data_IF_639312747474
#
_entry.id   IF_639312747474
#
_cell.length_a   1.000
_cell.length_b   1.000
_cell.length_c   1.000
_cell.angle_alpha   90.00
_cell.angle_beta   90.00
_cell.angle_gamma   90.00
#
_symmetry.space_group_name_H-M   'P 1'
#
loop_
_entity.id
_entity.type
_entity.pdbx_description
1 polymer ?
#
# COMPACT_ATOMS: atom_id res chain seq x y z
N UNK A 1 -10.65 1.01 6.52
CA UNK A 1 -10.18 0.47 5.21
C UNK A 1 -9.29 -0.55 5.74
N UNK A 2 -8.87 -1.32 4.68
CA UNK A 2 -7.58 -2.34 5.16
C UNK A 2 -6.70 -2.29 4.43
N UNK A 3 -5.03 -2.69 4.74
CA UNK A 3 -4.15 -2.79 3.59
C UNK A 3 -3.09 -3.64 4.25
N UNK A 4 -2.22 -3.83 3.76
CA UNK A 4 -1.24 -5.17 3.61
C UNK A 4 0.16 -4.09 4.60
N UNK A 5 0.78 -4.57 5.69
CA UNK A 5 1.11 -4.07 6.38
C UNK A 5 3.15 -4.16 5.60
N UNK A 6 3.14 -4.75 4.88
CA UNK A 6 4.43 -4.96 4.44
C UNK A 6 4.19 -5.81 3.21
N UNK A 7 5.58 -5.47 1.98
CA UNK A 7 5.48 -5.96 0.57
C UNK A 7 5.33 -7.59 0.75
N UNK A 8 4.54 -8.08 -0.17
CA UNK A 8 4.69 -9.76 -0.14
C UNK A 8 4.90 -10.47 -1.31
N UNK A 9 5.75 -11.32 -1.55
CA UNK A 9 5.93 -12.12 -2.99
C UNK A 9 5.47 -13.56 -2.38
N UNK A 10 4.67 -14.12 -3.50
CA UNK A 10 4.11 -15.82 -3.69
C UNK A 10 4.34 -16.02 -5.02
N UNK A 11 4.64 -17.30 -4.92
CA UNK A 11 4.78 -18.04 -6.48
C UNK A 11 3.68 -18.98 -6.61
N UNK A 12 3.14 -19.33 -7.45
CA UNK A 12 2.04 -20.61 -8.06
C UNK A 12 2.97 -21.17 -9.33
N UNK A 13 2.68 -22.73 -9.08
CA UNK A 13 3.17 -23.14 -10.58
C UNK A 13 1.55 -24.19 -11.14
N UNK A 14 0.79 -23.43 -12.29
CA UNK A 14 -0.27 -24.22 -12.79
C UNK A 14 -0.26 -24.86 -14.11
N UNK A 15 -0.31 -25.78 -14.28
CA UNK A 15 0.28 -26.64 -15.51
C UNK A 15 1.35 -26.44 -16.29
N UNK A 16 2.22 -26.29 -15.58
CA UNK A 16 3.45 -25.37 -15.94
C UNK A 16 3.68 -24.15 -16.15
N UNK A 17 2.71 -23.14 -16.17
CA UNK A 17 3.00 -22.13 -15.94
C UNK A 17 3.52 -21.86 -14.75
N UNK A 18 4.34 -20.83 -14.44
CA UNK A 18 4.46 -19.91 -13.12
C UNK A 18 3.72 -18.79 -13.23
N UNK A 19 3.20 -18.41 -12.09
CA UNK A 19 3.18 -17.22 -11.65
C UNK A 19 3.44 -16.37 -10.67
N UNK A 20 4.21 -15.66 -10.40
CA UNK A 20 4.94 -14.67 -8.96
C UNK A 20 3.81 -13.61 -8.64
N UNK A 21 3.49 -13.27 -7.68
CA UNK A 21 2.33 -12.34 -7.51
C UNK A 21 3.51 -11.81 -6.24
N UNK A 22 3.01 -10.27 -6.67
CA UNK A 22 3.52 -9.45 -5.77
C UNK A 22 2.43 -8.21 -5.70
N UNK A 23 2.69 -8.35 -4.04
CA UNK A 23 1.22 -7.36 -3.14
C UNK A 23 2.68 -6.14 -2.89
N UNK A 24 2.28 -5.15 -2.97
CA UNK A 24 2.81 -3.91 -2.66
C UNK A 24 1.85 -3.12 -1.88
N UNK A 25 2.49 -1.99 -0.83
CA UNK A 25 1.71 -0.90 -0.10
C UNK A 25 1.92 0.00 -0.88
N UNK A 26 1.21 0.82 -1.34
CA UNK A 26 1.48 2.03 -2.31
C UNK A 26 0.21 2.89 -1.48
N UNK A 27 1.05 4.47 -1.45
CA UNK A 27 0.49 5.75 -0.31
C UNK A 27 0.13 6.45 -1.68
N UNK A 28 0.44 6.78 -2.90
CA UNK A 28 0.69 7.76 -4.34
C UNK A 28 0.93 7.03 -5.65
N UNK A 29 0.37 7.77 -6.97
CA UNK A 29 0.30 7.30 -8.01
C UNK A 29 1.90 7.25 -8.31
N UNK A 30 3.33 7.27 -7.90
CA UNK A 30 4.87 7.55 -7.71
C UNK A 30 4.93 6.04 -7.21
N UNK A 31 4.57 5.64 -6.29
CA UNK A 31 4.85 4.15 -5.92
C UNK A 31 4.18 3.33 -6.70
N UNK A 32 2.84 3.22 -7.24
CA UNK A 32 2.47 2.17 -8.47
C UNK A 32 3.35 2.38 -9.64
N UNK A 33 3.74 3.48 -9.79
CA UNK A 33 4.80 3.46 -11.05
C UNK A 33 6.30 3.18 -10.81
N UNK A 34 6.55 3.24 -10.01
CA UNK A 34 7.86 2.92 -9.60
C UNK A 34 7.90 1.11 -9.43
N UNK A 35 6.93 0.40 -8.88
CA UNK A 35 6.88 -0.45 -8.74
C UNK A 35 6.53 -1.28 -10.23
N UNK A 36 5.81 -0.86 -11.06
CA UNK A 36 5.37 -1.36 -12.48
C UNK A 36 7.08 -1.32 -13.34
N UNK A 37 7.17 -0.05 -12.94
CA UNK A 37 8.85 0.19 -13.49
C UNK A 37 10.03 -0.63 -13.38
N UNK A 38 10.21 -1.42 -11.95
CA UNK A 38 11.11 -2.10 -11.25
C UNK A 38 10.44 -3.59 -12.00
N UNK A 39 9.66 -3.65 -12.09
CA UNK A 39 8.97 -5.31 -12.09
C UNK A 39 9.60 -5.26 -13.69
N UNK A 40 9.03 -4.44 -14.70
CA UNK A 40 9.08 -4.81 -16.15
C UNK A 40 10.78 -4.97 -16.71
N UNK A 41 11.70 -3.82 -15.58
CA UNK A 41 13.07 -4.37 -15.77
C UNK A 41 13.59 -5.68 -15.23
N UNK A 42 13.29 -5.71 -14.50
CA UNK A 42 13.74 -7.07 -13.47
C UNK A 42 13.05 -8.48 -14.05
N UNK A 43 12.26 -8.44 -14.44
CA UNK A 43 11.14 -9.27 -15.25
C UNK A 43 10.64 -9.23 -16.98
N UNK A 44 12.29 -8.93 -17.94
CA UNK A 44 12.00 -8.41 -19.16
C UNK A 44 11.69 -9.69 -20.27
N UNK A 45 11.36 -11.08 -19.35
CA UNK A 45 11.67 -12.53 -20.49
C UNK A 45 10.32 -12.82 -19.77
N UNK A 46 9.70 -12.32 -18.88
CA UNK A 46 8.14 -12.70 -18.77
C UNK A 46 7.42 -12.59 -20.08
N UNK A 47 6.18 -13.79 -19.51
CA UNK A 47 5.14 -13.84 -20.93
C UNK A 47 4.00 -12.20 -20.81
N UNK A 48 3.68 -12.40 -19.75
CA UNK A 48 2.76 -11.07 -19.26
C UNK A 48 3.34 -10.18 -17.61
N UNK A 49 2.87 -9.30 -17.21
CA UNK A 49 2.64 -8.61 -15.85
C UNK A 49 2.01 -7.90 -16.28
N UNK A 50 0.85 -8.43 -15.58
CA UNK A 50 -1.06 -8.02 -15.23
C UNK A 50 -0.96 -7.91 -13.85
N UNK A 51 -1.72 -6.39 -13.54
CA UNK A 51 -1.87 -5.83 -12.68
C UNK A 51 -3.39 -5.37 -12.00
N UNK A 52 -3.62 -5.09 -11.34
CA UNK A 52 -4.55 -4.09 -10.65
C UNK A 52 -4.11 -3.33 -9.18
N UNK A 53 -4.91 -2.63 -8.83
CA UNK A 53 -4.56 -1.62 -7.76
C UNK A 53 -6.21 -1.23 -7.20
N UNK A 54 -5.90 -0.61 -6.07
CA UNK A 54 -7.13 0.57 -5.46
C UNK A 54 -6.52 1.23 -4.28
N UNK A 55 -6.34 2.75 -5.15
CA UNK A 55 -5.63 3.83 -4.37
C UNK A 55 -6.63 4.48 -3.90
N UNK A 56 -6.96 5.07 -2.72
CA UNK A 56 -8.57 6.08 -2.60
C UNK A 56 -9.69 5.41 -2.97
N UNK A 57 -10.22 6.25 -4.31
CA UNK A 57 -10.75 6.20 -4.87
C UNK A 57 -10.97 5.80 -6.45
N UNK A 58 -9.58 5.16 -6.66
CA UNK A 58 -9.18 5.18 -7.81
C UNK A 58 -9.11 3.79 -7.98
N UNK A 59 -9.68 2.73 -9.06
CA UNK A 59 -9.27 1.56 -9.41
C UNK A 59 -9.00 1.44 -10.88
N UNK A 60 -8.01 0.89 -11.03
CA UNK A 60 -7.15 -0.14 -12.63
C UNK A 60 -6.94 -1.26 -12.45
N UNK A 61 -6.86 -1.81 -13.95
CA UNK A 61 -6.29 -3.25 -13.78
C UNK A 61 -5.43 -3.18 -15.31
N UNK A 62 -5.00 -4.02 -15.61
CA UNK A 62 -4.09 -4.69 -17.03
C UNK A 62 -4.09 -5.71 -16.95
N UNK A 63 -4.48 -6.17 -18.06
CA UNK A 63 -4.06 -7.83 -18.57
C UNK A 63 -2.95 -8.10 -18.97
N UNK A 64 -2.53 -7.10 -19.47
CA UNK A 64 -1.20 -6.96 -20.29
C UNK A 64 -1.07 -8.00 -21.76
N UNK A 65 -1.74 -8.13 -22.05
CA UNK A 65 -1.51 -8.97 -23.53
C UNK A 65 -2.31 -10.30 -23.33
N UNK A 66 -2.41 -10.72 -22.02
CA UNK A 66 -3.74 -11.94 -21.57
C UNK A 66 -5.36 -11.67 -22.59
N UNK A 67 -5.75 -12.31 -22.61
CA UNK A 67 -7.31 -12.73 -23.30
C UNK A 67 -8.07 -11.34 -22.20
N UNK A 68 -8.78 -10.53 -22.99
CA UNK A 68 -9.35 -9.32 -22.32
C UNK A 68 -10.35 -9.89 -21.05
N UNK A 69 -10.21 -9.31 -19.72
CA UNK A 69 -10.85 -9.60 -18.73
C UNK A 69 -10.40 -11.29 -17.91
N UNK A 70 -9.84 -11.67 -18.48
CA UNK A 70 -8.90 -13.17 -17.79
C UNK A 70 -8.05 -12.90 -16.47
N UNK A 71 -7.20 -11.32 -16.03
CA UNK A 71 -6.12 -11.52 -15.41
C UNK A 71 -6.32 -10.16 -14.47
N UNK A 72 -6.33 -9.00 -14.63
CA UNK A 72 -6.22 -8.12 -14.15
C UNK A 72 -7.80 -7.84 -13.41
N UNK A 73 -9.08 -8.00 -13.79
CA UNK A 73 -10.40 -8.13 -13.06
C UNK A 73 -10.29 -8.80 -12.93
N UNK A 74 -9.68 -10.22 -13.17
CA UNK A 74 -9.91 -11.06 -11.73
C UNK A 74 -9.17 -10.42 -10.38
N UNK A 75 -7.92 -10.11 -10.77
CA UNK A 75 -7.20 -9.85 -9.45
C UNK A 75 -7.74 -8.23 -8.64
N UNK A 76 -8.09 -7.53 -9.69
CA UNK A 76 -9.14 -6.32 -8.81
C UNK A 76 -10.18 -6.24 -8.16
N UNK A 77 -11.20 -7.39 -9.00
CA UNK A 77 -12.13 -8.27 -7.42
C UNK A 77 -11.77 -9.06 -6.28
N UNK A 78 -11.04 -9.66 -6.35
CA UNK A 78 -9.81 -10.02 -5.38
C UNK A 78 -10.08 -9.14 -3.96
N UNK A 79 -8.92 -7.63 -4.39
CA UNK A 79 -8.96 -6.74 -3.81
C UNK A 79 -9.96 -6.31 -3.42
N UNK A 80 -11.23 -5.71 -4.05
CA UNK A 80 -12.44 -5.28 -4.07
C UNK A 80 -13.06 -6.18 -2.12
N UNK A 81 -13.60 -7.96 -2.90
CA UNK A 81 -13.76 -8.65 -1.74
C UNK A 81 -13.15 -8.67 -0.70
N UNK A 82 -12.02 -8.50 -0.58
CA UNK A 82 -11.26 -8.24 0.77
C UNK A 82 -11.26 -6.99 1.94
N UNK A 83 -12.05 -5.49 0.96
CA UNK A 83 -12.15 -4.30 1.18
C UNK A 83 -10.93 -3.72 1.30
N UNK A 84 -10.02 -4.39 0.48
CA UNK A 84 -8.60 -3.48 0.27
C UNK A 84 -8.36 -2.13 -0.23
N UNK A 85 -7.33 -1.87 0.63
CA UNK A 85 -7.16 -0.22 -0.09
C UNK A 85 -6.14 0.41 -0.24
N UNK A 86 -5.09 1.10 -0.97
CA UNK A 86 -3.51 1.13 -0.87
C UNK A 86 -2.88 0.46 -0.97
N UNK A 87 -3.16 -0.68 -2.34
CA UNK A 87 -2.48 -1.77 -2.51
C UNK A 87 -2.06 -2.07 -4.05
N UNK A 88 -1.46 -2.33 -4.22
CA UNK A 88 -1.13 -2.92 -5.49
C UNK A 88 -0.96 -4.22 -5.92
N UNK A 89 -1.38 -4.89 -6.90
CA UNK A 89 -1.14 -6.17 -7.20
C UNK A 89 -0.82 -6.53 -8.11
N UNK A 90 0.46 -6.97 -8.28
CA UNK A 90 1.09 -7.49 -9.91
C UNK A 90 1.24 -9.05 -9.95
N UNK A 91 0.92 -9.64 -10.92
CA UNK A 91 1.17 -11.18 -11.67
C UNK A 91 1.80 -11.47 -12.61
N UNK A 92 3.28 -11.56 -12.29
CA UNK A 92 4.23 -12.15 -13.74
C UNK A 92 3.69 -13.46 -13.94
N UNK A 93 3.59 -13.72 -15.03
CA UNK A 93 3.21 -14.56 -15.79
C UNK A 93 4.95 -15.55 -16.54
N UNK A 94 4.55 -16.45 -16.87
CA UNK A 94 5.75 -17.34 -17.62
C UNK A 94 5.52 -18.21 -17.97
N UNK A 95 4.60 -18.42 -19.87
CA UNK A 95 3.60 -19.13 -19.71
C UNK A 95 5.08 -21.10 -20.34
N UNK A 96 3.78 -22.12 -19.27
CA UNK A 96 4.36 -23.19 -19.58
C UNK A 96 4.53 -24.39 -20.84
N UNK A 97 4.01 -23.79 -21.61
CA UNK A 97 3.43 -24.73 -23.31
C UNK A 97 1.70 -25.23 -22.81
N UNK A 98 1.38 -24.92 -21.84
CA UNK A 98 0.13 -25.67 -22.11
C UNK A 98 -1.11 -24.55 -21.28
N UNK A 99 -1.95 -24.08 -22.75
CA UNK A 99 -2.81 -23.71 -22.29
C UNK A 99 -4.13 -23.67 -21.59
N UNK A 100 -4.24 -22.41 -20.55
CA UNK A 100 -5.21 -22.65 -19.16
C UNK A 100 -6.36 -22.36 -19.49
N UNK A 101 -6.96 -21.85 -20.88
CA UNK A 101 -7.77 -21.34 -20.83
C UNK A 101 -8.51 -20.02 -20.39
N UNK A 102 -9.81 -19.59 -20.85
CA UNK A 102 -10.12 -18.18 -19.72
C UNK A 102 -10.58 -18.64 -18.60
N UNK A 103 -11.27 -19.43 -18.56
CA UNK A 103 -11.72 -19.83 -17.05
C UNK A 103 -10.37 -20.22 -16.32
N UNK A 104 -9.76 -21.10 -16.67
CA UNK A 104 -8.03 -20.88 -16.28
C UNK A 104 -7.29 -20.17 -15.74
N UNK A 105 -7.26 -19.31 -16.63
CA UNK A 105 -6.34 -17.96 -16.44
C UNK A 105 -7.55 -17.25 -15.33
N UNK A 106 -8.73 -16.95 -15.62
CA UNK A 106 -9.44 -16.28 -14.36
C UNK A 106 -9.06 -16.61 -13.00
N UNK A 107 -9.09 -18.23 -12.79
CA UNK A 107 -8.92 -18.97 -11.51
C UNK A 107 -7.35 -18.83 -11.20
N UNK A 108 -6.28 -18.69 -11.94
CA UNK A 108 -4.77 -18.62 -11.68
C UNK A 108 -4.68 -17.23 -11.24
N UNK A 109 -5.33 -16.70 -12.18
CA UNK A 109 -4.78 -14.83 -11.73
C UNK A 109 -5.52 -14.01 -9.72
N UNK A 110 -6.99 -15.19 -9.98
CA UNK A 110 -7.85 -14.95 -8.50
C UNK A 110 -6.96 -15.83 -7.44
N UNK A 111 -6.17 -16.68 -7.83
CA UNK A 111 -5.97 -17.37 -6.80
C UNK A 111 -4.63 -16.99 -6.55
N UNK A 112 -3.68 -16.77 -7.40
CA UNK A 112 -2.84 -16.35 -6.90
C UNK A 112 -2.44 -14.85 -5.83
N UNK A 113 -3.71 -14.03 -6.36
CA UNK A 113 -3.82 -12.79 -5.57
C UNK A 113 -4.24 -13.09 -4.34
N UNK A 114 -5.18 -14.21 -4.35
CA UNK A 114 -5.73 -15.09 -2.61
C UNK A 114 -5.00 -14.88 -1.75
N UNK A 115 -4.01 -16.20 -2.59
CA UNK A 115 -2.76 -16.78 -1.89
C UNK A 115 -1.43 -15.94 -1.60
N UNK A 116 -0.89 -14.91 -1.72
CA UNK A 116 -0.42 -14.09 -1.46
C UNK A 116 -0.80 -12.84 -0.35
N UNK A 117 -2.13 -13.05 -0.44
CA UNK A 117 -2.90 -12.37 0.53
C UNK A 117 -2.94 -12.99 1.95
N UNK A 118 -3.01 -13.95 1.75
CA UNK A 118 -3.44 -15.09 2.62
C UNK A 118 -1.64 -15.55 3.54
N UNK A 119 -0.59 -14.65 2.98
CA UNK A 119 0.69 -14.69 3.12
C UNK A 119 1.01 -12.98 4.10
N UNK A 120 0.10 -12.25 3.90
CA UNK A 120 -0.11 -11.62 4.49
C UNK A 120 -0.51 -11.20 6.00
N UNK A 121 0.79 -10.06 6.49
CA UNK A 121 -0.44 -9.24 7.68
C UNK A 121 -1.51 -7.99 7.01
N UNK A 122 -2.37 -7.88 7.54
CA UNK A 122 -3.40 -6.69 7.37
C UNK A 122 -3.12 -5.65 8.43
N UNK A 123 -3.53 -4.93 7.97
CA UNK A 123 -3.90 -3.96 8.62
C UNK A 123 -4.48 -2.82 9.06
N UNK A 124 -5.52 -1.92 9.79
CA UNK A 124 -6.37 -0.90 9.47
C UNK A 124 -5.64 0.05 9.07
N UNK A 125 -6.39 1.14 8.09
CA UNK A 125 -5.87 1.99 7.57
C UNK A 125 -7.04 3.28 8.55
N UNK A 126 -7.42 4.14 9.02
CA UNK A 126 -7.52 5.41 9.88
C UNK A 126 -7.15 6.53 8.96
N UNK A 127 -7.58 7.24 8.49
CA UNK A 127 -7.44 8.97 8.93
C UNK A 127 -6.71 9.73 9.48
N UNK A 128 -5.77 10.59 9.01
CA UNK A 128 -4.63 11.01 9.62
C UNK A 128 -4.42 12.07 8.96
N UNK A 129 -3.23 13.12 9.53
CA UNK A 129 -2.63 14.03 9.45
C UNK A 129 -1.02 13.91 9.72
N UNK A 130 -0.34 14.41 8.81
CA UNK A 130 1.10 14.93 8.97
C UNK A 130 1.09 16.26 9.62
N UNK A 131 1.78 16.63 10.71
CA UNK A 131 1.46 17.66 11.18
C UNK A 131 3.36 18.09 11.67
N UNK A 132 3.66 19.75 11.59
CA UNK A 132 4.58 19.93 12.39
C UNK A 132 4.48 21.14 13.43
N UNK A 133 5.03 20.58 14.46
CA UNK A 133 4.90 21.61 16.13
C UNK A 133 6.42 22.09 15.85
N UNK A 134 5.71 23.53 15.82
CA UNK A 134 7.16 24.38 16.93
C UNK A 134 7.14 24.71 18.03
N UNK A 135 8.54 24.92 19.05
CA UNK A 135 8.55 25.10 20.58
C UNK A 135 9.98 25.38 20.73
N UNK A 136 10.25 26.30 22.07
CA UNK A 136 11.27 26.00 22.79
C UNK A 136 11.88 25.17 23.10
N UNK A 137 13.44 25.03 23.53
CA UNK A 137 14.03 23.85 23.80
C UNK A 137 13.25 23.62 25.40
N UNK A 138 12.98 24.79 26.27
CA UNK A 138 11.75 24.41 27.52
C UNK A 138 10.79 23.38 27.73
N UNK A 139 10.04 23.66 26.27
CA UNK A 139 9.14 22.89 26.30
C UNK A 139 8.97 21.50 25.82
N UNK A 140 10.51 20.98 25.61
CA UNK A 140 10.62 19.54 25.09
C UNK A 140 10.17 18.75 25.97
N UNK A 141 10.10 18.48 26.94
CA UNK A 141 9.38 17.77 27.91
C UNK A 141 7.80 17.71 27.89
N UNK A 142 6.79 19.03 28.23
CA UNK A 142 5.84 19.02 27.73
C UNK A 142 5.04 18.53 26.39
N UNK A 143 5.97 18.65 25.09
CA UNK A 143 5.56 18.29 23.73
C UNK A 143 5.91 16.88 23.88
N UNK A 144 6.97 16.49 24.18
CA UNK A 144 7.44 14.92 24.35
C UNK A 144 5.86 14.13 25.03
N UNK A 145 5.27 14.57 25.94
CA UNK A 145 4.27 13.86 26.50
C UNK A 145 3.15 14.08 26.12
N UNK A 146 2.78 15.27 24.97
CA UNK A 146 1.75 15.12 24.56
C UNK A 146 1.68 14.46 22.83
N UNK A 147 3.29 14.36 22.50
CA UNK A 147 3.18 13.70 21.29
C UNK A 147 3.59 12.14 21.80
N UNK A 148 3.21 11.76 22.68
CA UNK A 148 3.71 9.93 23.26
C UNK A 148 2.89 9.19 22.31
N UNK A 149 1.56 9.21 21.93
CA UNK A 149 1.11 8.21 21.11
C UNK A 149 1.33 8.77 19.63
N UNK A 150 1.75 9.42 19.24
CA UNK A 150 2.09 10.11 18.02
C UNK A 150 3.15 9.08 17.53
N UNK A 151 3.26 8.90 15.51
CA UNK A 151 4.07 8.74 15.16
C UNK A 151 5.20 9.76 14.78
N UNK A 152 6.43 9.89 15.31
CA UNK A 152 7.15 10.76 15.12
C UNK A 152 7.90 10.60 13.52
N UNK A 153 8.31 11.24 12.17
CA UNK A 153 8.75 11.10 11.62
C UNK A 153 10.16 11.66 11.40
N UNK A 154 10.05 13.25 12.40
CA UNK A 154 11.22 13.99 12.11
C UNK A 154 11.72 14.65 13.61
N UNK A 155 12.89 15.11 13.92
CA UNK A 155 13.00 16.34 14.97
C UNK A 155 14.32 16.96 14.65
N UNK A 156 14.17 18.38 14.53
CA UNK A 156 14.62 19.55 13.71
C UNK A 156 15.21 20.20 15.34
N UNK A 157 16.66 20.35 15.76
CA UNK A 157 17.02 21.18 16.81
C UNK A 157 17.85 22.28 16.18
N UNK A 158 16.95 23.36 15.94
CA UNK A 158 18.00 24.74 15.46
C UNK A 158 17.68 25.87 16.68
N UNK A 159 17.49 26.67 16.45
CA UNK A 159 17.24 28.24 17.32
C UNK A 159 15.66 27.99 18.02
N UNK A 160 15.27 26.98 17.47
CA UNK A 160 13.41 26.34 18.03
C UNK A 160 13.71 25.21 17.33
N UNK A 161 12.83 24.47 18.61
CA UNK A 161 12.78 22.85 18.43
C UNK A 161 11.67 22.55 17.10
N UNK A 162 11.77 21.89 16.04
CA UNK A 162 10.51 21.62 15.21
C UNK A 162 10.34 19.73 14.67
N UNK A 163 9.45 19.11 15.93
CA UNK A 163 8.97 17.99 15.09
C UNK A 163 7.59 17.59 14.07
N UNK A 164 7.94 16.76 13.34
CA UNK A 164 6.96 16.20 12.07
C UNK A 164 6.49 15.10 12.53
N UNK A 165 5.24 14.88 12.89
CA UNK A 165 4.66 13.57 13.05
C UNK A 165 3.41 13.54 12.74
N UNK A 166 2.84 11.93 12.68
CA UNK A 166 2.06 11.54 11.98
C UNK A 166 0.33 11.53 13.21
N UNK A 167 -0.38 11.95 12.80
CA UNK A 167 -1.71 11.97 14.12
C UNK A 167 -2.89 11.10 14.09
N UNK A 168 -3.99 10.66 13.87
CA UNK A 168 -5.34 10.37 13.86
C UNK A 168 -6.29 11.86 13.96
N UNK A 169 -7.19 11.67 13.11
CA UNK A 169 -8.01 13.25 12.84
C UNK A 169 -8.56 13.14 14.01
N UNK A 170 -9.22 12.06 14.73
CA UNK A 170 -9.79 12.15 15.68
C UNK A 170 -8.89 12.75 16.86
N UNK A 171 -7.75 12.01 17.50
CA UNK A 171 -6.94 13.10 17.73
C UNK A 171 -6.34 14.22 17.90
N UNK A 172 -6.39 15.05 16.65
CA UNK A 172 -5.88 15.90 16.36
C UNK A 172 -6.34 17.21 17.01
N UNK A 173 -7.73 17.29 17.87
CA UNK A 173 -8.29 18.26 18.67
C UNK A 173 -7.42 18.36 20.11
N UNK A 174 -7.04 17.31 20.21
CA UNK A 174 -6.66 17.07 21.50
C UNK A 174 -5.09 17.77 22.07
N UNK A 175 -4.63 18.13 20.65
CA UNK A 175 -2.73 19.11 20.16
C UNK A 175 -3.56 19.89 19.50
N UNK A 176 -4.27 20.64 19.22
CA UNK A 176 -4.59 21.79 18.81
C UNK A 176 -5.07 22.80 20.15
N UNK A 177 -5.52 22.25 21.17
CA UNK A 177 -5.71 23.03 22.40
C UNK A 177 -4.53 23.46 22.95
N UNK A 178 -3.27 23.08 22.55
CA UNK A 178 -2.48 23.18 23.22
C UNK A 178 -1.64 24.84 22.45
N UNK A 179 -0.86 25.74 23.27
CA UNK A 179 -0.72 26.92 22.72
C UNK A 179 0.39 27.06 21.95
N UNK A 180 0.87 26.06 21.45
CA UNK A 180 2.12 25.60 20.34
C UNK A 180 2.02 26.20 18.68
N UNK A 181 2.64 27.06 17.60
CA UNK A 181 2.45 26.84 16.64
C UNK A 181 2.63 25.54 15.96
N UNK A 182 1.30 24.65 15.88
CA UNK A 182 1.13 23.60 15.14
C UNK A 182 0.86 23.76 13.53
N UNK A 183 0.87 23.16 12.58
CA UNK A 183 0.63 23.54 11.28
C UNK A 183 0.39 21.65 11.25
N UNK A 184 -0.62 22.03 10.01
CA UNK A 184 -1.10 20.61 9.02
C UNK A 184 -0.19 20.75 7.81
N UNK A 185 0.68 19.47 7.54
CA UNK A 185 1.53 19.60 6.52
C UNK A 185 0.40 19.21 5.13
N UNK A 186 -0.54 17.86 5.40
CA UNK A 186 -1.12 16.94 4.64
C UNK A 186 -2.16 15.42 5.18
N UNK A 187 -2.25 15.58 4.27
CA UNK A 187 -3.70 14.17 4.82
C UNK A 187 -2.61 13.00 5.04
N UNK A 188 -2.76 11.91 5.22
CA UNK A 188 -2.16 10.61 5.58
C UNK A 188 -3.23 9.53 6.14
N UNK A 189 -2.50 8.60 6.33
CA UNK A 189 -3.40 7.14 6.86
C UNK A 189 -2.16 6.57 7.95
N UNK A 190 -2.91 6.18 8.67
CA UNK A 190 -2.11 5.75 10.50
C UNK A 190 -2.79 4.28 10.18
N UNK A 191 -1.94 3.56 10.00
CA UNK A 191 -1.71 1.72 10.51
C UNK A 191 -2.63 1.61 12.26
N UNK A 192 -3.36 0.65 12.17
CA UNK A 192 -3.74 0.27 13.42
C UNK A 192 -3.89 -0.83 13.31
N UNK A 193 -3.13 -1.91 14.03
CA UNK A 193 -2.94 -3.69 13.71
C UNK A 193 -4.42 -3.86 13.96
N UNK A 194 -4.68 -5.04 13.46
CA UNK A 194 -5.81 -5.71 13.26
C UNK A 194 -6.01 -6.49 15.11
#
# INVERSE_FOLDING_TARGET
MLSIKSNVVNEIIIKKSRFITFLFRVDNEADIKKYLDDLSNNYKDSTHICYAYILDNVKRFNDDGEPGGTAGMPILNVLENKDLNHILCCIVRYFGGIKLGANGLIRAYSNGCSDALDCSELVSLLPGKICSIKFKYDDTKIVDSILRDCFIIDKKYEDDVTYVFKIGTDSLSSIISNSFDLKIIEDCYIEKGL
#
